data_IF_861236823003
#
_entry.id   IF_861236823003
#
_cell.length_a   1.000
_cell.length_b   1.000
_cell.length_c   1.000
_cell.angle_alpha   90.00
_cell.angle_beta   90.00
_cell.angle_gamma   90.00
#
_symmetry.space_group_name_H-M   'P 1'
#
loop_
_entity.id
_entity.type
_entity.pdbx_description
1 polymer ?
#
# COMPACT_ATOMS: atom_id res chain seq x y z
N UNK A 1 -38.15 4.21 13.23
CA UNK A 1 -36.73 4.49 12.10
C UNK A 1 -35.31 4.36 12.47
N UNK A 2 -35.56 2.98 12.85
CA UNK A 2 -34.06 2.37 14.04
C UNK A 2 -33.06 2.55 13.31
N UNK A 3 -32.40 3.68 14.18
CA UNK A 3 -31.10 4.35 13.62
C UNK A 3 -30.05 3.10 13.44
N UNK A 4 -29.67 2.63 12.33
CA UNK A 4 -28.34 1.66 12.59
C UNK A 4 -27.43 2.74 12.56
N UNK A 5 -26.69 2.18 13.28
CA UNK A 5 -25.14 2.91 13.99
C UNK A 5 -24.32 3.15 13.15
N UNK A 6 -24.38 4.68 12.51
CA UNK A 6 -23.16 5.11 11.25
C UNK A 6 -22.59 5.99 12.21
N UNK A 7 -21.55 5.25 12.54
CA UNK A 7 -20.66 6.39 14.03
C UNK A 7 -19.13 6.98 12.71
N UNK A 8 -19.06 8.18 12.89
CA UNK A 8 -17.81 8.44 11.62
C UNK A 8 -16.43 8.20 12.83
N UNK A 9 -15.55 7.67 12.03
CA UNK A 9 -14.10 7.39 12.77
C UNK A 9 -13.25 8.78 12.00
N UNK A 10 -12.24 9.23 13.58
CA UNK A 10 -11.59 10.27 12.82
C UNK A 10 -10.62 10.66 13.60
N UNK A 11 -9.40 10.48 13.05
CA UNK A 11 -7.89 10.47 13.48
C UNK A 11 -7.37 11.53 13.04
N UNK A 12 -6.16 12.27 13.97
CA UNK A 12 -5.51 12.97 14.18
C UNK A 12 -4.21 12.47 14.64
N UNK A 13 -2.61 12.85 12.88
CA UNK A 13 -1.42 12.05 13.15
C UNK A 13 -0.95 13.15 14.11
N UNK A 14 -0.56 12.51 15.18
CA UNK A 14 0.34 13.51 16.59
C UNK A 14 1.73 13.42 15.94
N UNK A 15 2.15 12.23 15.59
CA UNK A 15 3.99 12.02 15.20
C UNK A 15 3.70 11.39 13.81
N UNK A 16 4.90 11.60 12.64
CA UNK A 16 5.22 11.03 11.72
C UNK A 16 5.98 9.41 11.71
N UNK A 17 6.24 8.99 10.83
CA UNK A 17 7.15 7.70 11.24
C UNK A 17 8.42 7.84 11.62
N UNK A 18 9.08 8.86 11.62
CA UNK A 18 10.53 8.62 11.97
C UNK A 18 10.22 9.23 13.52
N UNK A 19 9.13 9.23 14.09
CA UNK A 19 9.18 9.58 15.71
C UNK A 19 9.15 11.70 15.70
N UNK A 20 9.03 12.40 14.98
CA UNK A 20 8.95 13.64 15.06
C UNK A 20 7.57 14.39 14.87
N UNK A 21 7.21 15.36 15.82
CA UNK A 21 5.86 15.61 16.35
C UNK A 21 5.52 16.21 14.60
N UNK A 22 3.91 16.01 14.59
CA UNK A 22 3.92 17.03 13.65
C UNK A 22 3.15 18.50 14.01
N UNK A 23 3.71 19.51 13.45
CA UNK A 23 3.73 20.75 13.98
C UNK A 23 1.84 21.51 13.87
N UNK A 24 1.33 21.17 12.45
CA UNK A 24 0.17 21.60 12.46
C UNK A 24 -0.32 20.24 12.20
N UNK A 25 -0.93 19.10 13.53
CA UNK A 25 -2.08 17.92 12.81
C UNK A 25 -3.32 18.65 12.31
N UNK A 26 -3.80 17.47 11.06
CA UNK A 26 -4.74 17.91 10.11
C UNK A 26 -5.40 16.79 10.59
N UNK A 27 -7.04 17.07 11.71
CA UNK A 27 -7.91 15.69 11.63
C UNK A 27 -7.98 15.38 10.52
N UNK A 28 -8.81 14.36 10.16
CA UNK A 28 -9.09 13.07 8.78
C UNK A 28 -10.40 12.55 9.75
N UNK A 29 -11.02 12.22 8.62
CA UNK A 29 -12.83 11.49 8.77
C UNK A 29 -12.00 10.03 8.03
N UNK A 30 -12.07 9.11 8.92
CA UNK A 30 -10.89 7.62 8.28
C UNK A 30 -11.89 6.65 7.91
N UNK A 31 -13.34 6.88 8.38
CA UNK A 31 -14.70 5.96 7.57
C UNK A 31 -16.07 5.39 8.20
N UNK A 32 -16.73 5.12 8.04
CA UNK A 32 -17.46 4.87 8.76
C UNK A 32 -17.62 3.35 9.93
N UNK A 33 -17.60 3.49 11.22
CA UNK A 33 -17.46 2.65 11.84
C UNK A 33 -18.54 1.66 11.85
N UNK A 34 -18.23 0.66 11.88
CA UNK A 34 -19.31 -0.90 11.88
C UNK A 34 -19.85 -1.26 13.28
N UNK A 35 -18.24 -1.80 13.48
CA UNK A 35 -18.35 -2.16 15.45
C UNK A 35 -17.19 -1.48 15.95
N UNK A 36 -17.70 -1.51 17.32
CA UNK A 36 -16.73 -0.67 17.80
C UNK A 36 -16.67 -2.05 19.84
N UNK A 37 -15.52 -2.07 19.90
CA UNK A 37 -15.02 -2.96 21.49
C UNK A 37 -14.12 -2.57 22.27
N UNK A 38 -14.62 -1.92 23.37
CA UNK A 38 -13.91 -0.99 24.63
C UNK A 38 -13.49 -2.74 25.68
N UNK A 39 -12.55 -3.13 25.75
CA UNK A 39 -12.57 -4.13 26.82
C UNK A 39 -11.24 -4.13 27.69
N UNK A 40 -12.15 -3.54 29.07
CA UNK A 40 -11.29 -2.99 30.17
C UNK A 40 -10.68 -3.98 31.43
N UNK A 41 -10.03 -4.74 31.05
CA UNK A 41 -9.10 -5.59 32.26
C UNK A 41 -8.03 -5.01 33.16
N UNK A 42 -8.47 -5.63 34.63
CA UNK A 42 -7.58 -4.91 35.79
C UNK A 42 -7.14 -6.42 36.52
N UNK A 43 -5.76 -6.73 36.60
CA UNK A 43 -5.16 -7.50 37.43
C UNK A 43 -5.91 -7.54 39.07
N UNK A 44 -5.87 -8.16 39.96
CA UNK A 44 -5.77 -7.92 41.08
C UNK A 44 -4.81 -8.77 41.98
N UNK A 45 -3.64 -8.48 42.24
CA UNK A 45 -2.83 -8.97 42.77
C UNK A 45 -3.31 -8.70 44.51
N UNK A 46 -3.51 -10.57 44.94
CA UNK A 46 -3.53 -10.68 46.56
C UNK A 46 -2.78 -11.80 46.83
N UNK A 47 -1.60 -11.09 48.21
CA UNK A 47 -1.16 -12.01 49.01
C UNK A 47 -0.97 -12.53 49.97
N UNK A 48 -1.15 -13.88 49.91
CA UNK A 48 -1.74 -15.19 50.65
C UNK A 48 -0.56 -15.41 51.71
N UNK A 49 -1.34 -14.97 53.38
CA UNK A 49 -0.48 -15.82 54.10
C UNK A 49 -1.52 -17.11 54.99
N UNK A 50 -0.98 -17.31 55.90
CA UNK A 50 -1.47 -18.95 56.54
C UNK A 50 -2.22 -18.55 56.72
N UNK A 51 -3.73 -17.69 56.93
CA UNK A 51 -4.46 -18.01 57.50
C UNK A 51 -5.69 -17.79 56.11
N UNK A 52 -7.03 -18.54 55.93
CA UNK A 52 -7.42 -18.22 54.92
C UNK A 52 -8.27 -17.26 54.14
N UNK A 53 -7.80 -15.54 54.77
CA UNK A 53 -8.35 -14.35 54.02
C UNK A 53 -7.30 -13.62 53.31
N UNK A 54 -7.13 -12.94 52.71
CA UNK A 54 -5.76 -12.24 52.23
C UNK A 54 -5.86 -11.24 53.18
N UNK A 55 -4.60 -10.50 53.33
CA UNK A 55 -4.21 -9.84 54.64
C UNK A 55 -4.08 -8.29 53.43
N UNK A 56 -4.56 -7.87 52.25
CA UNK A 56 -3.89 -6.96 51.26
C UNK A 56 -4.44 -7.28 49.65
N UNK A 57 -5.53 -6.30 49.17
CA UNK A 57 -5.43 -6.60 47.90
C UNK A 57 -5.29 -5.24 47.35
N UNK A 58 -4.22 -5.31 46.40
CA UNK A 58 -3.80 -4.17 45.57
C UNK A 58 -4.00 -4.17 43.99
N UNK A 59 -4.84 -3.27 43.73
CA UNK A 59 -4.64 -2.99 42.11
C UNK A 59 -3.44 -3.32 41.28
N UNK A 60 -3.62 -4.30 40.24
CA UNK A 60 -2.38 -4.41 39.44
C UNK A 60 -2.68 -3.92 38.71
N UNK A 61 -1.89 -3.89 37.31
CA UNK A 61 -1.71 -3.30 35.85
C UNK A 61 -3.14 -3.51 34.67
N UNK A 62 -3.81 -2.48 35.14
CA UNK A 62 -5.18 -2.50 34.07
C UNK A 62 -4.60 -2.09 32.63
N UNK A 63 -4.83 -2.81 31.56
CA UNK A 63 -4.92 -2.66 30.07
C UNK A 63 -6.25 -2.34 29.91
N UNK A 64 -6.70 -1.32 28.67
CA UNK A 64 -7.56 -0.78 28.45
C UNK A 64 -7.32 -1.09 26.84
N UNK A 65 -8.14 -2.07 26.04
CA UNK A 65 -8.07 -2.14 24.95
C UNK A 65 -8.73 -2.04 24.19
N UNK A 66 -8.74 -1.12 22.70
CA UNK A 66 -9.95 -1.15 22.05
C UNK A 66 -10.05 -1.62 20.53
N UNK A 67 -10.92 -2.23 20.16
CA UNK A 67 -11.21 -2.71 19.00
C UNK A 67 -12.08 -2.06 17.80
N UNK A 68 -11.70 -1.68 16.85
CA UNK A 68 -12.87 -1.08 15.89
C UNK A 68 -12.52 -1.95 14.44
N UNK A 69 -13.81 -1.93 13.76
CA UNK A 69 -13.77 -2.08 12.20
C UNK A 69 -14.32 -1.56 11.21
N UNK A 70 -13.88 -0.54 10.61
CA UNK A 70 -14.29 0.36 9.75
C UNK A 70 -14.35 -0.36 8.11
N UNK A 71 -15.40 0.07 7.31
CA UNK A 71 -15.64 -0.60 5.98
C UNK A 71 -14.59 -0.07 4.85
N UNK A 72 -13.79 0.96 5.20
CA UNK A 72 -13.24 1.61 3.96
C UNK A 72 -11.54 2.14 3.68
N UNK A 73 -11.10 1.16 3.29
CA UNK A 73 -9.47 1.61 3.34
C UNK A 73 -9.43 2.56 2.08
N UNK A 74 -8.33 3.44 2.41
CA UNK A 74 -7.55 4.10 1.14
C UNK A 74 -6.16 4.22 1.30
N UNK A 75 -5.30 4.21 0.05
CA UNK A 75 -4.04 4.05 0.28
C UNK A 75 -3.34 5.38 0.93
N UNK A 76 -4.19 7.23 0.63
CA UNK A 76 -3.77 8.17 1.34
C UNK A 76 -4.12 8.08 2.97
N UNK A 77 -5.15 7.27 3.43
CA UNK A 77 -5.45 7.18 5.09
C UNK A 77 -4.36 6.64 5.61
N UNK A 78 -3.32 5.97 5.03
CA UNK A 78 -2.27 4.42 5.65
C UNK A 78 -1.65 5.37 5.88
N UNK A 79 -0.62 6.20 4.88
CA UNK A 79 0.05 6.80 4.37
C UNK A 79 0.02 8.39 5.32
N UNK A 80 -1.63 8.70 6.05
CA UNK A 80 -1.04 9.99 6.24
C UNK A 80 -1.54 9.30 8.09
N UNK A 81 -2.39 8.45 8.49
CA UNK A 81 -2.92 8.32 9.99
C UNK A 81 -1.85 7.04 10.33
N UNK A 82 -1.36 6.14 9.63
CA UNK A 82 -0.47 4.95 9.98
C UNK A 82 0.81 5.72 9.99
N UNK A 83 1.47 6.16 8.87
CA UNK A 83 2.72 6.76 8.67
C UNK A 83 3.25 8.05 8.63
N UNK A 84 1.72 9.11 8.75
CA UNK A 84 2.20 10.62 9.40
C UNK A 84 2.76 10.71 8.03
N UNK A 85 2.69 10.76 6.82
CA UNK A 85 3.50 11.20 5.79
C UNK A 85 2.09 12.21 4.61
N UNK A 86 2.77 12.83 3.56
CA UNK A 86 1.70 13.76 2.86
C UNK A 86 1.59 12.75 1.80
N UNK A 87 0.20 11.97 1.56
CA UNK A 87 0.04 11.05 0.09
C UNK A 87 0.33 11.92 -1.04
N UNK A 88 0.92 11.15 -1.39
CA UNK A 88 1.64 11.54 -3.09
C UNK A 88 0.21 12.16 -3.96
N UNK A 89 0.21 13.03 -4.34
CA UNK A 89 -0.56 13.23 -5.30
C UNK A 89 -0.45 12.36 -6.69
N UNK A 90 -1.48 11.37 -6.87
CA UNK A 90 -0.96 10.67 -8.39
C UNK A 90 -1.96 9.20 -8.31
N UNK A 91 -1.91 9.06 -9.23
CA UNK A 91 -2.51 7.44 -9.67
C UNK A 91 -1.60 6.77 -10.18
N UNK A 92 -1.03 6.08 -9.76
CA UNK A 92 -0.51 4.91 -10.32
C UNK A 92 -1.21 4.07 -11.10
N UNK A 93 -1.52 3.82 -12.27
CA UNK A 93 -2.26 3.15 -12.95
C UNK A 93 -1.24 1.59 -13.75
N UNK A 94 -2.17 0.48 -12.97
CA UNK A 94 -0.59 -0.15 -14.43
C UNK A 94 -1.29 -0.18 -15.89
N UNK A 95 -0.56 -0.47 -17.01
CA UNK A 95 -0.90 -0.31 -18.28
C UNK A 95 -1.19 -1.92 -18.67
N UNK A 96 -2.04 -2.71 -18.85
CA UNK A 96 -2.49 -3.92 -19.37
C UNK A 96 -2.40 -3.50 -21.19
N UNK A 97 -1.00 -3.97 -22.27
CA UNK A 97 -1.31 -3.78 -23.44
C UNK A 97 -1.76 -5.16 -24.03
N UNK A 98 -3.01 -4.84 -24.92
CA UNK A 98 -3.76 -5.63 -25.77
C UNK A 98 -3.33 -5.11 -26.79
N UNK A 99 -2.98 -4.29 -27.78
CA UNK A 99 -2.66 -3.73 -29.10
C UNK A 99 -0.80 -4.16 -29.25
N UNK A 100 -0.49 -4.27 -28.59
CA UNK A 100 1.08 -4.83 -28.76
C UNK A 100 1.48 -3.86 -29.69
N UNK A 101 3.18 -3.68 -29.85
CA UNK A 101 3.52 -2.86 -30.49
C UNK A 101 5.12 -3.92 -31.70
N UNK A 102 5.26 -3.38 -32.83
CA UNK A 102 6.23 -4.19 -33.35
C UNK A 102 7.83 -3.16 -33.16
N UNK A 103 8.26 -4.16 -32.63
CA UNK A 103 10.04 -4.42 -32.35
C UNK A 103 10.72 -4.11 -33.64
N UNK A 104 11.05 -2.25 -33.40
CA UNK A 104 12.40 -1.90 -33.79
C UNK A 104 13.62 -1.75 -33.33
N UNK A 105 14.32 -1.12 -33.25
CA UNK A 105 15.34 -0.97 -32.60
C UNK A 105 15.34 -0.52 -31.43
N UNK A 106 13.95 0.07 -30.86
CA UNK A 106 13.62 0.78 -29.81
C UNK A 106 11.73 0.95 -29.86
N UNK A 107 11.41 1.20 -29.00
CA UNK A 107 9.88 0.76 -28.73
C UNK A 107 10.14 2.02 -27.49
N UNK A 108 9.04 2.96 -27.85
CA UNK A 108 8.50 3.74 -26.40
C UNK A 108 6.98 4.07 -26.52
N UNK A 109 6.48 2.80 -25.52
CA UNK A 109 4.79 3.00 -25.19
C UNK A 109 3.97 4.68 -25.30
N UNK A 110 3.27 4.72 -25.85
CA UNK A 110 2.54 6.52 -25.31
C UNK A 110 1.44 5.84 -24.10
N UNK A 111 1.94 6.06 -23.17
CA UNK A 111 1.11 6.18 -21.46
C UNK A 111 -0.56 6.58 -21.91
N UNK A 112 -1.36 6.02 -21.61
CA UNK A 112 -2.75 6.44 -21.65
C UNK A 112 -3.23 7.89 -21.16
N UNK A 113 -3.53 8.62 -22.08
CA UNK A 113 -4.25 9.97 -21.68
C UNK A 113 -3.08 10.54 -21.58
N UNK A 114 -2.84 11.26 -20.38
CA UNK A 114 -1.89 12.50 -19.73
C UNK A 114 -0.63 11.68 -18.75
N UNK A 115 -0.84 10.40 -19.09
CA UNK A 115 0.12 9.50 -18.20
C UNK A 115 1.41 9.76 -18.31
N UNK A 116 2.10 10.07 -17.26
CA UNK A 116 4.00 9.44 -17.75
C UNK A 116 4.17 7.76 -17.50
N UNK A 117 5.54 7.36 -17.81
CA UNK A 117 6.00 6.42 -17.67
C UNK A 117 6.56 6.42 -16.58
N UNK A 118 6.46 5.82 -15.46
CA UNK A 118 7.15 5.89 -14.33
C UNK A 118 7.95 4.24 -14.50
N UNK A 119 7.54 3.27 -14.12
CA UNK A 119 8.00 1.81 -14.14
C UNK A 119 8.19 1.16 -15.04
N UNK A 120 9.15 0.03 -15.43
CA UNK A 120 8.50 -1.08 -17.17
C UNK A 120 7.96 -2.29 -15.74
N UNK A 121 7.06 -2.54 -16.26
CA UNK A 121 6.24 -4.37 -15.55
C UNK A 121 6.42 -5.20 -16.76
N UNK A 122 7.41 -5.23 -17.79
CA UNK A 122 7.98 -5.99 -18.44
C UNK A 122 7.31 -6.05 -20.14
N UNK A 123 7.94 -6.97 -20.57
CA UNK A 123 7.92 -7.43 -21.89
C UNK A 123 7.59 -8.73 -22.68
N UNK A 124 6.52 -8.76 -22.81
CA UNK A 124 5.49 -10.45 -23.24
C UNK A 124 5.99 -10.35 -25.14
N UNK A 125 6.48 -11.76 -25.26
CA UNK A 125 5.96 -11.80 -26.60
C UNK A 125 4.52 -12.04 -27.63
N UNK A 126 4.07 -11.59 -28.38
CA UNK A 126 3.04 -11.77 -28.50
C UNK A 126 2.52 -12.88 -29.00
N UNK A 127 3.58 -13.99 -30.15
CA UNK A 127 3.42 -15.17 -30.57
C UNK A 127 3.72 -16.40 -29.81
N UNK A 128 4.49 -15.97 -28.50
CA UNK A 128 5.01 -17.30 -27.80
C UNK A 128 3.98 -17.15 -26.18
N UNK A 129 3.99 -16.09 -26.27
CA UNK A 129 3.71 -15.35 -24.60
C UNK A 129 5.23 -15.71 -23.31
N UNK A 130 6.02 -15.82 -23.85
CA UNK A 130 6.93 -15.88 -23.24
C UNK A 130 7.50 -14.18 -22.98
N UNK A 131 7.67 -14.42 -21.51
CA UNK A 131 8.35 -13.08 -21.52
C UNK A 131 9.75 -12.75 -21.58
N UNK A 132 9.95 -11.32 -22.09
CA UNK A 132 11.31 -11.15 -22.36
C UNK A 132 12.40 -11.03 -20.95
N UNK A 133 13.41 -11.38 -21.12
CA UNK A 133 14.38 -10.51 -20.09
C UNK A 133 15.23 -9.52 -20.11
N UNK A 134 14.71 -8.91 -19.06
CA UNK A 134 15.36 -7.86 -18.79
C UNK A 134 16.85 -7.29 -18.21
N UNK A 135 17.39 -6.53 -19.05
CA UNK A 135 19.24 -6.60 -18.79
C UNK A 135 19.32 -4.71 -18.31
N UNK A 136 20.63 -4.60 -18.19
CA UNK A 136 21.42 -3.28 -18.08
C UNK A 136 21.48 -2.75 -19.17
N UNK A 137 22.18 -3.45 -20.49
CA UNK A 137 22.58 -2.57 -21.46
C UNK A 137 22.47 -3.71 -22.66
N UNK A 138 23.01 -3.42 -23.95
CA UNK A 138 23.56 -4.02 -25.12
C UNK A 138 22.50 -5.62 -24.68
N UNK A 139 20.92 -5.76 -25.17
CA UNK A 139 20.10 -6.73 -25.22
C UNK A 139 20.55 -7.73 -26.58
N UNK A 140 20.66 -9.08 -25.66
CA UNK A 140 20.28 -10.18 -27.10
C UNK A 140 19.21 -10.47 -27.14
N UNK A 141 19.04 -11.58 -28.52
CA UNK A 141 17.80 -12.03 -28.74
C UNK A 141 17.06 -12.84 -27.55
N UNK A 142 15.77 -11.75 -27.32
CA UNK A 142 14.84 -12.61 -25.90
C UNK A 142 15.09 -11.53 -24.94
N UNK A 143 15.90 -10.42 -25.16
CA UNK A 143 16.02 -10.21 -23.86
C UNK A 143 15.98 -8.59 -24.65
N UNK A 144 15.55 -7.59 -23.19
CA UNK A 144 15.49 -5.83 -23.02
C UNK A 144 15.85 -4.97 -22.46
N UNK A 145 16.42 -4.03 -22.84
CA UNK A 145 16.93 -2.85 -21.77
C UNK A 145 15.91 -1.78 -21.42
N UNK A 146 15.72 -1.12 -20.55
CA UNK A 146 14.08 0.21 -20.73
C UNK A 146 15.16 1.08 -19.63
N UNK A 147 14.92 2.35 -20.44
CA UNK A 147 15.63 3.76 -19.73
C UNK A 147 15.08 4.85 -20.22
N UNK A 148 14.03 4.98 -19.00
CA UNK A 148 13.26 6.16 -18.90
C UNK A 148 11.87 5.76 -19.76
N UNK A 149 11.28 4.94 -20.21
CA UNK A 149 10.07 4.55 -20.54
C UNK A 149 10.60 4.30 -22.17
N UNK A 150 11.96 4.06 -22.70
CA UNK A 150 12.50 3.54 -23.83
C UNK A 150 12.62 2.23 -23.68
N UNK A 151 12.26 1.09 -24.58
CA UNK A 151 12.71 -0.11 -24.49
C UNK A 151 13.30 -0.49 -25.66
N UNK A 152 14.86 -1.16 -25.74
CA UNK A 152 15.64 -1.15 -26.65
C UNK A 152 15.35 -2.86 -26.79
N UNK A 153 15.53 -2.81 -27.98
CA UNK A 153 15.45 -4.54 -28.31
C UNK A 153 16.58 -4.51 -29.09
N UNK A 154 16.92 -6.38 -29.46
CA UNK A 154 17.91 -6.90 -30.39
C UNK A 154 17.65 -6.72 -31.75
N UNK A 155 18.54 -6.67 -32.48
CA UNK A 155 18.39 -6.57 -33.75
C UNK A 155 17.61 -7.88 -34.18
N UNK A 156 18.23 -9.00 -33.66
CA UNK A 156 17.07 -10.01 -33.79
C UNK A 156 15.56 -10.42 -33.53
N UNK A 157 15.06 -9.40 -33.15
CA UNK A 157 14.05 -9.23 -32.31
C UNK A 157 13.17 -8.41 -33.73
N UNK A 158 13.61 -7.47 -34.67
CA UNK A 158 13.09 -6.43 -35.46
C UNK A 158 11.71 -7.82 -35.80
N UNK A 159 10.73 -6.96 -35.83
CA UNK A 159 9.52 -7.13 -36.54
C UNK A 159 8.83 -8.61 -35.49
N UNK A 160 9.17 -8.95 -34.36
CA UNK A 160 8.74 -9.36 -33.83
C UNK A 160 7.25 -8.30 -32.88
N UNK A 161 6.20 -9.02 -32.45
CA UNK A 161 5.37 -8.16 -31.98
C UNK A 161 5.59 -8.34 -30.45
N UNK A 162 5.54 -7.31 -29.59
CA UNK A 162 5.45 -7.47 -28.29
C UNK A 162 4.76 -6.88 -27.65
N UNK A 163 3.64 -7.16 -26.43
CA UNK A 163 3.26 -6.42 -25.09
C UNK A 163 4.10 -6.09 -24.20
N UNK A 164 3.91 -4.45 -24.09
CA UNK A 164 4.71 -3.65 -22.69
C UNK A 164 3.79 -3.25 -22.13
N UNK A 165 4.31 -3.69 -20.68
CA UNK A 165 3.10 -3.41 -19.73
C UNK A 165 3.98 -2.73 -18.33
#
# INVERSE_FOLDING_TARGET
>A
MEMFGTALMWATPLTNAAGAAVANPTPLLFGTMQEAEIEIKRDLKQLHGQSQFPVKVAGGKGSINGKAKFATIFGGMLETIMFGQAGSAGIQSVVYDTVGATVATTVTPTPPSSGTWLKDLGVIAAATGLAFKRVASAPGAGEYSVAAGVYTFAVGDAGKIVYIN
#
